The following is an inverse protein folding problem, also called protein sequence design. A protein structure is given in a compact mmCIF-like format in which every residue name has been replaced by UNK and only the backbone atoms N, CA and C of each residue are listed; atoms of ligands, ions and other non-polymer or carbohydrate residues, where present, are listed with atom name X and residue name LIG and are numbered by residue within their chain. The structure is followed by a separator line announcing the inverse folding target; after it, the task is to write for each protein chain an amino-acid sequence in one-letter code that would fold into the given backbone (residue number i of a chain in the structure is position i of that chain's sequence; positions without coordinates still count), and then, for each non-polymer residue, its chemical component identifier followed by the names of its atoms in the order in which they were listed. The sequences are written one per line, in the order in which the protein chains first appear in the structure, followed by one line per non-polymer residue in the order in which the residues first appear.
data_IF_412907239451
#
_entry.id   IF_412907239451
#
_cell.length_a   1.000
_cell.length_b   1.000
_cell.length_c   1.000
_cell.angle_alpha   90.00
_cell.angle_beta   90.00
_cell.angle_gamma   90.00
#
_symmetry.space_group_name_H-M   'P 1'
#
loop_
_entity.id
_entity.type
_entity.pdbx_description
1 polymer ?
#
# COMPACT_ATOMS: atom_id res chain seq x y z
N UNK A 1 -17.18 2.88 -20.94
CA UNK A 1 -16.00 2.66 -20.17
C UNK A 1 -16.42 2.53 -19.00
N UNK A 2 -16.74 1.71 -17.99
CA UNK A 2 -17.58 1.83 -16.33
C UNK A 2 -16.46 2.76 -15.69
N UNK A 3 -16.85 3.68 -15.39
CA UNK A 3 -16.48 4.71 -14.15
C UNK A 3 -16.30 4.09 -12.75
N UNK A 4 -15.47 3.16 -12.95
CA UNK A 4 -15.15 2.50 -11.37
C UNK A 4 -15.07 3.75 -10.61
N UNK A 5 -16.56 4.27 -9.65
CA UNK A 5 -16.49 5.43 -8.81
C UNK A 5 -14.87 5.62 -8.04
N UNK A 6 -14.22 6.49 -8.33
CA UNK A 6 -12.81 7.12 -7.86
C UNK A 6 -12.51 6.82 -6.59
N UNK A 7 -11.95 5.67 -5.96
CA UNK A 7 -11.99 5.60 -4.35
C UNK A 7 -10.93 6.90 -3.72
N UNK A 8 -12.05 7.21 -2.73
CA UNK A 8 -11.83 8.60 -2.33
C UNK A 8 -10.68 8.33 -1.11
N UNK A 9 -9.77 9.31 -0.58
CA UNK A 9 -8.26 9.02 0.20
C UNK A 9 -9.39 8.33 1.55
N UNK A 10 -10.67 8.74 1.90
CA UNK A 10 -10.99 8.08 2.89
C UNK A 10 -12.01 7.15 3.08
N UNK A 11 -12.65 6.42 1.72
CA UNK A 11 -12.99 5.34 1.47
C UNK A 11 -11.75 4.21 1.37
N UNK A 12 -10.43 4.69 0.87
CA UNK A 12 -9.32 3.39 0.92
C UNK A 12 -9.04 3.68 2.47
N UNK A 13 -8.63 4.89 3.06
CA UNK A 13 -8.29 4.46 4.56
C UNK A 13 -9.45 3.13 5.21
N UNK A 14 -10.67 3.39 4.54
CA UNK A 14 -11.76 2.61 5.49
C UNK A 14 -11.78 1.08 4.75
N UNK A 15 -11.46 1.11 3.85
CA UNK A 15 -11.03 -0.46 3.36
C UNK A 15 -10.02 -1.20 4.26
N UNK A 16 -8.73 -0.32 3.55
CA UNK A 16 -7.59 -0.66 4.66
C UNK A 16 -7.63 -1.19 6.43
N UNK A 17 -8.82 -0.71 6.85
CA UNK A 17 -9.06 -0.74 8.46
C UNK A 17 -9.98 -2.15 8.14
N UNK A 18 -11.07 -2.33 7.11
CA UNK A 18 -11.83 -3.03 6.86
C UNK A 18 -10.95 -4.71 6.79
N UNK A 19 -9.90 -4.47 6.11
CA UNK A 19 -8.97 -5.63 5.45
C UNK A 19 -8.45 -6.02 7.06
N UNK A 20 -8.04 -5.35 8.02
CA UNK A 20 -6.68 -5.92 8.89
C UNK A 20 -8.47 -6.72 9.94
N UNK A 21 -9.72 -6.30 9.48
CA UNK A 21 -10.81 -6.81 10.51
C UNK A 21 -11.02 -7.94 10.01
N UNK A 22 -11.32 -8.19 8.67
CA UNK A 22 -11.85 -9.30 7.83
C UNK A 22 -10.57 -10.28 7.31
N UNK A 23 -10.10 -10.92 7.72
CA UNK A 23 -9.36 -11.59 7.19
C UNK A 23 -9.62 -12.52 5.91
N UNK A 24 -8.72 -13.55 5.21
CA UNK A 24 -8.37 -14.32 4.17
C UNK A 24 -9.60 -15.30 4.67
N UNK A 25 -9.64 -16.09 5.64
CA UNK A 25 -10.74 -17.16 5.94
C UNK A 25 -12.03 -16.46 6.16
N UNK A 26 -11.80 -15.00 6.94
CA UNK A 26 -13.59 -14.73 7.03
C UNK A 26 -14.57 -14.84 5.89
N UNK A 27 -16.29 -15.77 6.43
CA UNK A 27 -16.98 -16.27 5.52
C UNK A 27 -17.35 -14.63 4.63
N UNK A 28 -18.09 -14.28 3.51
CA UNK A 28 -18.45 -13.00 2.90
C UNK A 28 -17.81 -11.78 3.38
N UNK A 29 -16.08 -12.25 3.08
CA UNK A 29 -15.01 -11.30 3.62
C UNK A 29 -15.41 -9.59 2.28
N UNK A 30 -15.85 -10.22 1.52
CA UNK A 30 -15.88 -8.71 0.56
C UNK A 30 -17.24 -7.72 0.74
N UNK A 31 -18.09 -8.84 1.30
CA UNK A 31 -19.61 -7.61 1.83
C UNK A 31 -19.23 -7.15 3.08
N UNK A 32 -18.26 -8.33 3.94
CA UNK A 32 -18.58 -7.75 5.36
C UNK A 32 -17.58 -6.02 4.96
N UNK A 33 -16.56 -5.99 4.35
CA UNK A 33 -15.79 -5.12 4.04
C UNK A 33 -16.44 -3.82 3.07
N UNK A 34 -17.42 -4.26 2.57
CA UNK A 34 -18.06 -3.34 1.48
C UNK A 34 -18.90 -2.27 2.28
N UNK A 35 -19.75 -3.48 3.36
CA UNK A 35 -20.78 -2.40 4.17
C UNK A 35 -19.65 -1.67 5.63
N UNK A 36 -18.66 -2.09 5.64
CA UNK A 36 -17.51 -1.58 6.86
C UNK A 36 -17.19 -0.24 5.93
N UNK A 37 -16.84 -0.06 4.54
CA UNK A 37 -16.76 1.28 4.06
C UNK A 37 -17.67 2.10 3.83
N UNK A 38 -18.94 1.55 3.43
CA UNK A 38 -19.87 2.33 3.28
C UNK A 38 -20.11 3.15 1.70
N UNK A 39 -21.18 2.74 1.11
CA UNK A 39 -20.94 3.20 -0.68
C UNK A 39 -20.16 2.55 -1.84
N UNK A 40 -19.58 1.53 -1.59
CA UNK A 40 -18.89 0.33 -2.60
C UNK A 40 -19.69 -0.92 -2.13
N UNK A 41 -19.68 -1.80 -3.53
CA UNK A 41 -20.28 -2.41 -3.64
C UNK A 41 -19.00 -4.20 -3.40
N UNK A 42 -19.36 -5.05 -2.91
CA UNK A 42 -18.42 -6.34 -2.94
C UNK A 42 -17.50 -6.74 -3.90
N UNK A 43 -18.06 -6.53 -5.38
CA UNK A 43 -17.35 -6.26 -6.73
C UNK A 43 -16.36 -5.13 -6.31
N UNK A 44 -17.07 -4.04 -6.54
CA UNK A 44 -15.90 -2.68 -6.18
C UNK A 44 -14.80 -2.87 -5.29
N UNK A 45 -14.98 -3.51 -4.22
CA UNK A 45 -13.79 -4.22 -3.03
C UNK A 45 -12.78 -4.83 -3.23
N UNK A 46 -13.57 -6.27 -4.15
CA UNK A 46 -12.83 -6.96 -4.89
C UNK A 46 -12.25 -6.85 -5.43
N UNK A 47 -12.42 -6.02 -6.53
CA UNK A 47 -11.18 -5.34 -7.56
C UNK A 47 -10.55 -4.39 -7.23
N UNK A 48 -11.10 -3.64 -6.45
CA UNK A 48 -9.60 -2.84 -5.97
C UNK A 48 -8.54 -3.45 -4.63
N UNK A 49 -9.62 -4.77 -4.23
CA UNK A 49 -8.01 -5.08 -3.58
C UNK A 49 -7.43 -6.01 -4.56
N UNK A 50 -7.87 -7.10 -5.89
CA UNK A 50 -6.63 -7.34 -6.98
C UNK A 50 -5.94 -6.41 -7.47
N UNK A 51 -6.50 -5.03 -7.43
CA UNK A 51 -5.45 -4.07 -7.88
C UNK A 51 -3.85 -3.83 -6.54
N UNK A 52 -4.77 -3.74 -5.30
CA UNK A 52 -3.66 -3.86 -4.35
C UNK A 52 -2.53 -4.77 -4.66
N UNK A 53 -3.29 -6.13 -4.09
CA UNK A 53 -2.41 -7.13 -4.42
C UNK A 53 -1.05 -6.91 -5.86
N UNK A 54 -1.50 -6.53 -6.87
CA UNK A 54 -1.02 -6.41 -8.30
C UNK A 54 -0.25 -4.82 -8.44
N UNK A 55 -0.41 -4.08 -7.58
CA UNK A 55 0.63 -3.27 -6.73
C UNK A 55 1.82 -3.63 -6.04
N UNK A 56 1.67 -4.40 -5.24
CA UNK A 56 2.69 -5.17 -4.11
C UNK A 56 3.42 -5.74 -4.63
N UNK A 57 3.20 -7.13 -5.93
CA UNK A 57 3.37 -7.59 -6.57
C UNK A 57 4.23 -6.90 -7.40
N UNK A 58 4.13 -5.98 -7.49
CA UNK A 58 4.82 -5.01 -9.08
C UNK A 58 6.15 -4.05 -7.91
N UNK A 59 6.09 -3.76 -7.03
CA UNK A 59 7.08 -3.34 -6.36
C UNK A 59 7.96 -4.24 -5.73
N UNK A 60 7.63 -5.33 -5.66
CA UNK A 60 8.26 -6.26 -4.74
C UNK A 60 9.24 -7.72 -5.95
N UNK A 61 8.19 -7.41 -6.80
CA UNK A 61 9.32 -8.02 -7.90
C UNK A 61 10.41 -6.55 -8.63
N UNK A 62 10.85 -5.49 -8.16
CA UNK A 62 11.47 -4.71 -8.32
C UNK A 62 11.43 -3.85 -9.70
N UNK A 63 9.54 -4.32 -10.44
CA UNK A 63 9.47 -3.49 -11.54
C UNK A 63 8.96 -1.82 -11.52
N UNK A 64 9.34 -1.09 -10.04
CA UNK A 64 8.83 0.03 -10.09
C UNK A 64 10.31 0.50 -10.12
N UNK A 65 10.17 1.78 -10.37
CA UNK A 65 12.15 2.18 -10.59
C UNK A 65 11.93 2.98 -9.34
N UNK A 66 13.26 2.92 -8.66
CA UNK A 66 13.30 4.28 -7.50
C UNK A 66 13.95 5.24 -7.75
N UNK A 67 13.08 5.95 -7.53
CA UNK A 67 13.28 7.64 -7.33
C UNK A 67 14.73 8.08 -7.77
N UNK A 68 15.38 8.42 -8.12
CA UNK A 68 16.46 8.83 -8.37
C UNK A 68 16.92 10.12 -7.68
N UNK A 69 17.11 9.68 -6.56
CA UNK A 69 17.98 10.36 -5.07
C UNK A 69 19.12 10.84 -5.97
N UNK A 70 19.13 12.00 -5.81
CA UNK A 70 20.51 12.33 -6.37
C UNK A 70 21.29 12.38 -4.99
N UNK A 71 22.62 11.26 -4.80
CA UNK A 71 23.06 10.93 -3.79
C UNK A 71 23.56 12.95 -3.63
N UNK A 72 23.32 13.18 -2.68
CA UNK A 72 23.97 14.13 -2.08
C UNK A 72 25.81 13.51 -2.10
N UNK A 73 26.06 14.32 -2.97
CA UNK A 73 27.77 13.78 -2.54
C UNK A 73 28.39 13.08 -1.75
N UNK A 74 28.69 12.35 -1.30
CA UNK A 74 29.30 11.67 -0.31
C UNK A 74 28.93 12.16 1.04
N UNK A 75 28.17 11.22 1.36
CA UNK A 75 28.13 10.87 2.30
C UNK A 75 28.87 9.68 3.18
N UNK A 76 30.51 11.05 3.67
CA UNK A 76 31.77 10.16 3.92
C UNK A 76 31.51 9.27 5.05
N UNK A 77 30.48 8.00 5.28
CA UNK A 77 31.06 6.95 5.93
C UNK A 77 32.14 6.73 6.88
N UNK A 78 33.24 6.96 6.17
CA UNK A 78 34.48 7.41 6.83
C UNK A 78 34.46 8.49 7.84
N UNK A 79 34.00 9.45 7.54
CA UNK A 79 33.76 10.51 8.34
C UNK A 79 32.69 9.91 10.38
N UNK A 80 31.49 9.33 9.09
CA UNK A 80 30.98 8.80 10.63
C UNK A 80 31.37 8.02 11.46
N UNK A 81 32.33 6.95 10.62
CA UNK A 81 33.13 5.94 11.58
C UNK A 81 34.32 6.34 12.58
N UNK A 82 35.08 7.59 11.79
CA UNK A 82 35.82 8.22 12.94
C UNK A 82 35.33 9.00 13.96
N UNK A 83 34.36 9.43 13.71
CA UNK A 83 33.79 10.66 14.80
C UNK A 83 32.93 9.38 15.98
N UNK A 84 33.00 8.12 15.71
CA UNK A 84 32.41 7.23 17.09
C UNK A 84 33.55 6.34 17.46
N UNK A 85 34.80 6.14 16.87
CA UNK A 85 36.76 6.66 17.75
C UNK A 85 37.19 7.50 18.55
N UNK A 86 36.43 8.04 19.47
CA UNK A 86 36.94 8.89 20.14
C UNK A 86 37.67 7.87 21.19
N UNK A 87 38.68 7.51 21.25
CA UNK A 87 39.51 6.97 22.22
C UNK A 87 40.86 6.99 21.49
#
# INVERSE_FOLDING_TARGET
MSSSGSWSAQENKAFERALAVYDKDTPDRWYNVARAVGGKTPEEVKRHYEILVRDINYIESGRVPFPNYKKSAAFDDQKRLKNLQLQ
#
